data_IF_321847351103
#
_entry.id   IF_321847351103
#
_cell.length_a   1.000
_cell.length_b   1.000
_cell.length_c   1.000
_cell.angle_alpha   90.00
_cell.angle_beta   90.00
_cell.angle_gamma   90.00
#
_symmetry.space_group_name_H-M   'P 1'
#
loop_
_entity.id
_entity.type
_entity.pdbx_description
1 polymer ?
#
# COMPACT_ATOMS: atom_id res chain seq x y z
N UNK A 1 31.50 -19.89 9.71
CA UNK A 1 31.00 -20.18 9.36
C UNK A 1 30.73 -19.26 7.93
N UNK A 2 31.64 -19.44 6.61
CA UNK A 2 31.54 -18.16 5.93
C UNK A 2 30.70 -18.77 5.30
N UNK A 3 29.32 -18.12 5.00
CA UNK A 3 28.40 -18.51 3.91
C UNK A 3 28.48 -18.13 2.60
N UNK A 4 29.57 -17.46 2.25
CA UNK A 4 30.15 -17.29 1.05
C UNK A 4 31.69 -17.29 0.67
N UNK A 5 32.38 -18.02 -0.41
CA UNK A 5 33.25 -18.04 -0.54
C UNK A 5 34.24 -17.23 -1.37
N UNK A 6 33.37 -16.29 -2.12
CA UNK A 6 33.87 -15.19 -3.05
C UNK A 6 32.94 -14.11 -2.68
N UNK A 7 32.63 -13.08 -3.40
CA UNK A 7 32.08 -11.33 -3.69
C UNK A 7 31.31 -12.18 -4.01
N UNK A 8 29.68 -11.83 -4.26
CA UNK A 8 28.21 -12.29 -5.04
C UNK A 8 28.74 -11.46 -5.94
N UNK A 9 28.25 -11.68 -7.50
CA UNK A 9 27.48 -10.56 -8.14
C UNK A 9 26.75 -10.38 -7.71
N UNK A 10 26.19 -9.07 -8.69
CA UNK A 10 24.91 -8.28 -8.18
C UNK A 10 23.94 -9.20 -8.47
N UNK A 11 23.78 -10.07 -9.50
CA UNK A 11 22.86 -11.16 -9.80
C UNK A 11 22.60 -11.87 -9.31
N UNK A 12 23.73 -12.41 -8.25
CA UNK A 12 23.29 -13.68 -7.11
C UNK A 12 23.18 -12.89 -5.85
N UNK A 13 23.16 -11.85 -5.27
CA UNK A 13 22.66 -10.76 -4.40
C UNK A 13 20.97 -10.78 -4.60
N UNK A 14 20.59 -10.16 -5.86
CA UNK A 14 19.11 -9.78 -6.50
C UNK A 14 18.86 -11.46 -6.31
N UNK A 15 18.85 -12.52 -6.79
CA UNK A 15 18.52 -13.59 -6.78
C UNK A 15 17.93 -14.20 -5.11
N UNK A 16 19.26 -13.48 -4.28
CA UNK A 16 19.40 -14.14 -2.20
C UNK A 16 17.88 -13.13 -2.15
N UNK A 17 17.68 -11.81 -2.47
CA UNK A 17 16.70 -10.87 -2.06
C UNK A 17 15.51 -11.22 -2.72
N UNK A 18 15.28 -11.71 -3.98
CA UNK A 18 13.99 -12.00 -4.88
C UNK A 18 12.95 -12.35 -4.03
N UNK A 19 12.97 -13.03 -3.00
CA UNK A 19 11.83 -13.85 -2.04
C UNK A 19 11.40 -12.64 -1.18
N UNK A 20 11.93 -11.80 -1.02
CA UNK A 20 11.85 -11.11 0.17
C UNK A 20 11.14 -9.66 -0.71
N UNK A 21 12.00 -9.27 -1.84
CA UNK A 21 11.26 -8.40 -2.92
C UNK A 21 9.65 -8.78 -3.09
N UNK A 22 9.72 -9.62 -3.80
CA UNK A 22 8.05 -10.35 -4.56
C UNK A 22 7.12 -10.46 -3.26
N UNK A 23 7.38 -10.76 -1.67
CA UNK A 23 5.94 -10.24 -0.86
C UNK A 23 6.32 -8.58 -0.31
N UNK A 24 7.28 -7.65 -0.71
CA UNK A 24 7.27 -6.27 -0.28
C UNK A 24 6.52 -5.81 -1.34
N UNK A 25 6.33 -6.16 -2.81
CA UNK A 25 5.49 -5.60 -3.53
C UNK A 25 4.75 -5.63 -3.40
N UNK A 26 3.68 -6.31 -3.09
CA UNK A 26 2.53 -6.56 -2.52
C UNK A 26 1.63 -4.92 -1.46
N UNK A 27 2.47 -4.49 -1.02
CA UNK A 27 2.16 -3.43 0.28
C UNK A 27 1.91 -2.21 -1.04
N UNK A 28 2.62 -1.78 -1.98
CA UNK A 28 2.41 -0.57 -2.54
C UNK A 28 0.68 -1.49 -3.16
N UNK A 29 0.42 -2.02 -3.79
CA UNK A 29 -0.93 -2.49 -4.98
C UNK A 29 -1.67 -2.73 -3.73
N UNK A 30 -1.56 -3.03 -2.59
CA UNK A 30 -2.97 -3.25 -1.21
C UNK A 30 -3.32 -1.81 -1.11
N UNK A 31 -1.96 -0.97 -1.04
CA UNK A 31 -2.52 0.17 -0.75
C UNK A 31 -3.43 1.18 -1.39
N UNK A 32 -3.00 0.95 -2.87
CA UNK A 32 -3.40 1.48 -4.12
C UNK A 32 -4.83 0.70 -4.25
N UNK A 33 -4.99 -0.43 -3.85
CA UNK A 33 -6.45 -1.08 -4.26
C UNK A 33 -7.25 -0.57 -2.95
N UNK A 34 -6.63 -0.58 -1.80
CA UNK A 34 -7.65 0.18 -0.48
C UNK A 34 -8.06 1.54 -0.99
N UNK A 35 -7.04 2.19 -1.47
CA UNK A 35 -7.75 3.64 -2.14
C UNK A 35 -8.76 3.82 -2.94
N UNK A 36 -8.33 2.92 -4.08
CA UNK A 36 -9.72 3.01 -4.99
C UNK A 36 -10.76 2.00 -4.53
N UNK A 37 -10.99 0.97 -3.98
CA UNK A 37 -11.73 0.62 -2.52
C UNK A 37 -12.69 1.97 -1.97
N UNK A 38 -12.27 2.82 -1.33
CA UNK A 38 -12.40 4.05 -0.65
C UNK A 38 -13.36 4.84 -1.47
N UNK A 39 -12.54 5.40 -2.81
CA UNK A 39 -13.45 6.30 -3.66
C UNK A 39 -14.44 5.58 -3.97
N UNK A 40 -14.59 3.87 -4.74
CA UNK A 40 -15.67 3.31 -4.44
C UNK A 40 -16.76 3.66 -3.87
N UNK A 41 -16.47 3.36 -2.32
CA UNK A 41 -17.28 3.90 -1.65
C UNK A 41 -17.97 4.89 -1.38
N UNK A 42 -17.51 6.05 -2.21
CA UNK A 42 -18.08 7.60 -2.48
C UNK A 42 -18.94 7.65 -3.57
N UNK A 43 -18.87 7.20 -4.68
CA UNK A 43 -19.44 6.94 -5.48
C UNK A 43 -20.93 6.64 -4.80
N UNK A 44 -20.84 5.14 -4.40
CA UNK A 44 -21.90 4.48 -3.93
C UNK A 44 -22.52 5.45 -3.11
N UNK A 45 -22.16 6.06 -1.97
CA UNK A 45 -23.01 7.01 -0.85
C UNK A 45 -23.56 7.87 -1.60
N UNK A 46 -23.15 8.39 -2.52
CA UNK A 46 -23.81 9.62 -3.12
C UNK A 46 -25.08 9.09 -4.05
N UNK A 47 -24.39 7.52 -4.98
CA UNK A 47 -25.76 7.02 -5.84
C UNK A 47 -26.97 6.49 -4.88
N UNK A 48 -26.77 6.11 -4.02
CA UNK A 48 -27.62 5.81 -2.74
C UNK A 48 -28.83 6.94 -2.16
N UNK A 49 -27.88 8.40 -1.72
CA UNK A 49 -28.84 9.52 -1.30
C UNK A 49 -29.17 9.98 -2.59
N UNK A 50 -29.30 10.11 -3.74
CA UNK A 50 -30.03 10.36 -5.05
C UNK A 50 -31.08 9.42 -5.56
N UNK A 51 -30.89 7.83 -4.66
CA UNK A 51 -31.68 6.94 -5.01
C UNK A 51 -33.13 7.40 -3.96
N UNK A 52 -32.67 7.34 -2.62
CA UNK A 52 -33.64 8.33 -1.43
C UNK A 52 -34.49 8.93 -2.17
N UNK A 53 -34.05 10.29 -2.16
CA UNK A 53 -34.22 11.64 -3.02
C UNK A 53 -35.47 11.47 -4.12
N UNK A 54 -35.08 10.55 -4.94
CA UNK A 54 -35.67 10.07 -6.34
C UNK A 54 -37.00 9.43 -5.79
N UNK A 55 -37.26 8.37 -4.76
CA UNK A 55 -37.89 7.64 -4.22
C UNK A 55 -38.64 8.80 -3.08
N UNK A 56 -38.73 9.45 -2.25
CA UNK A 56 -39.21 10.47 -1.54
C UNK A 56 -39.86 11.81 -2.64
N UNK A 57 -39.53 11.52 -4.18
CA UNK A 57 -40.30 12.55 -4.72
C UNK A 57 -39.79 13.74 -4.65
N UNK A 58 -38.60 13.99 -3.50
CA UNK A 58 -38.25 15.55 -3.09
C UNK A 58 -36.82 15.77 -2.84
N UNK A 59 -36.61 17.02 -3.04
CA UNK A 59 -35.10 16.99 -2.65
C UNK A 59 -34.72 17.57 -1.58
N UNK A 60 -34.22 16.42 -0.94
CA UNK A 60 -33.78 16.72 0.96
C UNK A 60 -32.42 17.25 1.14
N UNK A 61 -31.49 18.08 1.56
CA UNK A 61 -30.64 18.55 1.61
C UNK A 61 -29.97 17.87 2.72
N UNK A 62 -30.66 17.16 3.98
CA UNK A 62 -30.45 16.78 4.79
C UNK A 62 -30.09 14.82 4.43
N UNK A 63 -30.81 14.21 3.71
CA UNK A 63 -30.48 13.23 2.83
C UNK A 63 -29.21 13.56 1.79
N UNK A 64 -29.07 14.36 1.04
CA UNK A 64 -27.53 14.45 0.67
C UNK A 64 -26.11 14.12 1.61
N UNK A 65 -26.62 14.92 2.78
CA UNK A 65 -25.69 15.37 3.17
C UNK A 65 -25.19 13.96 4.41
N UNK A 66 -26.06 13.20 4.46
CA UNK A 66 -25.99 11.83 4.80
C UNK A 66 -24.97 10.94 3.97
N UNK A 67 -25.74 10.86 2.78
CA UNK A 67 -24.78 10.00 1.97
C UNK A 67 -23.45 10.68 1.65
N UNK A 68 -23.26 12.01 1.50
CA UNK A 68 -21.94 12.39 1.74
C UNK A 68 -20.82 12.13 2.94
N UNK A 69 -21.98 12.52 3.77
CA UNK A 69 -20.64 11.88 5.09
C UNK A 69 -20.16 10.38 5.54
N UNK A 70 -21.53 9.31 4.67
CA UNK A 70 -20.79 8.32 4.54
C UNK A 70 -19.94 7.75 3.61
N UNK A 71 -20.30 8.50 2.14
CA UNK A 71 -19.11 8.38 0.92
C UNK A 71 -17.37 8.76 1.86
N UNK A 72 -17.48 9.62 2.55
CA UNK A 72 -16.56 10.21 3.09
C UNK A 72 -15.88 9.47 4.13
N UNK A 73 -16.77 8.62 5.14
CA UNK A 73 -16.07 7.93 6.00
C UNK A 73 -15.78 6.39 5.11
N UNK A 74 -15.69 5.89 3.63
CA UNK A 74 -15.46 4.63 3.16
C UNK A 74 -13.79 5.57 2.44
N UNK A 75 -13.77 6.74 2.43
CA UNK A 75 -12.19 7.29 2.27
C UNK A 75 -11.54 7.18 3.29
N UNK A 76 -11.82 7.15 4.50
CA UNK A 76 -11.47 7.70 5.69
C UNK A 76 -10.55 5.71 5.57
N UNK A 77 -11.92 5.18 5.42
CA UNK A 77 -11.42 3.70 5.89
C UNK A 77 -10.22 3.02 4.65
N UNK A 78 -10.71 3.61 3.57
CA UNK A 78 -9.39 3.62 2.45
C UNK A 78 -8.24 3.98 2.31
N UNK A 79 -7.55 5.21 3.72
CA UNK A 79 -6.36 5.66 3.59
C UNK A 79 -5.98 5.02 5.00
N UNK A 80 -6.84 4.31 6.10
CA UNK A 80 -6.19 3.59 7.07
C UNK A 80 -5.54 2.76 7.03
N UNK A 81 -6.06 1.83 5.86
CA UNK A 81 -5.48 0.87 5.36
C UNK A 81 -4.00 0.89 4.36
N UNK A 82 -4.60 2.21 3.58
CA UNK A 82 -3.04 2.48 2.59
C UNK A 82 -2.00 3.47 3.59
N UNK A 83 -2.24 4.42 4.08
CA UNK A 83 -1.54 4.82 4.84
C UNK A 83 -0.16 3.89 5.44
N UNK A 84 -0.53 2.73 6.52
CA UNK A 84 0.05 2.27 6.86
C UNK A 84 0.63 1.01 6.22
N UNK A 85 0.32 0.03 4.75
CA UNK A 85 0.84 -0.57 4.15
C UNK A 85 1.80 -0.18 3.24
N UNK A 86 1.96 1.29 2.84
CA UNK A 86 3.21 2.31 2.38
C UNK A 86 3.93 2.68 3.37
N UNK A 87 3.69 2.96 4.63
CA UNK A 87 4.79 2.75 5.41
C UNK A 87 5.62 1.80 6.45
N UNK A 88 5.07 0.77 6.01
CA UNK A 88 5.58 -1.16 6.09
C UNK A 88 6.85 -1.01 4.97
N UNK A 89 6.59 -0.99 3.51
CA UNK A 89 6.72 -1.02 2.33
C UNK A 89 8.38 -0.03 2.80
N UNK A 90 8.14 0.85 2.95
CA UNK A 90 9.44 1.96 3.13
C UNK A 90 10.24 1.20 4.12
N UNK A 91 9.57 0.95 5.45
CA UNK A 91 10.47 0.60 6.35
C UNK A 91 11.32 -0.99 5.77
N UNK A 92 10.92 -1.82 5.06
CA UNK A 92 11.26 -3.20 4.23
C UNK A 92 12.08 -2.77 3.34
N UNK A 93 12.05 -2.14 2.52
CA UNK A 93 12.61 -1.65 1.41
C UNK A 93 14.41 -1.13 2.04
N UNK A 94 13.69 -0.14 2.94
CA UNK A 94 14.82 0.41 3.41
C UNK A 94 15.81 -1.06 4.27
N UNK A 95 15.58 -1.31 4.57
CA UNK A 95 16.14 -2.64 5.21
C UNK A 95 16.79 -3.59 4.46
N UNK A 96 16.47 -3.75 3.09
CA UNK A 96 16.82 -4.51 2.30
C UNK A 96 17.67 -4.10 1.77
N UNK A 97 17.81 -2.82 1.31
CA UNK A 97 19.21 -1.78 0.62
C UNK A 97 20.21 -1.97 1.36
N UNK A 98 20.08 -1.28 3.33
CA UNK A 98 21.12 -1.56 4.21
C UNK A 98 21.58 -2.67 3.96
N UNK A 99 20.80 -3.91 4.16
CA UNK A 99 21.55 -5.26 4.05
C UNK A 99 22.54 -5.31 2.95
N UNK A 100 22.00 -5.16 1.54
CA UNK A 100 22.50 -5.12 0.63
C UNK A 100 24.24 -4.61 0.17
N UNK A 101 24.10 -3.49 0.68
CA UNK A 101 25.19 -2.13 1.18
C UNK A 101 25.64 -2.66 1.91
N UNK A 102 26.11 -3.34 3.04
CA UNK A 102 26.54 -4.07 4.23
C UNK A 102 26.95 -5.29 4.08
N UNK A 103 26.65 -6.30 3.33
CA UNK A 103 27.11 -7.42 2.18
C UNK A 103 27.95 -6.89 1.18
N UNK A 104 28.11 -5.75 0.27
CA UNK A 104 29.05 -5.26 -0.58
C UNK A 104 30.71 -4.64 -0.02
N UNK A 105 30.24 -4.25 1.27
CA UNK A 105 31.47 -3.78 2.54
C UNK A 105 32.22 -4.74 2.64
N UNK A 106 31.39 -5.75 3.41
CA UNK A 106 32.18 -6.60 3.88
C UNK A 106 33.23 -7.90 3.21
N UNK A 107 32.92 -7.82 1.95
CA UNK A 107 33.59 -8.18 1.49
C UNK A 107 35.12 -7.29 0.53
N UNK A 108 34.54 -6.02 0.97
CA UNK A 108 35.67 -5.35 0.06
C UNK A 108 37.04 -5.32 1.46
N UNK A 109 36.68 -5.61 2.41
CA UNK A 109 37.57 -5.64 3.38
C UNK A 109 38.59 -6.89 3.75
N UNK A 110 37.79 -7.85 3.13
CA UNK A 110 38.80 -9.05 3.02
C UNK A 110 39.96 -9.63 2.49
N UNK A 111 40.01 -8.58 1.25
CA UNK A 111 41.07 -8.42 0.19
C UNK A 111 42.35 -7.28 0.76
#
# INVERSE_FOLDING_TARGET
MKCFPKVPSEDELDLFFSPLERTTHWFPTIASLAMLLGLLGTVIGINTAFGEMEAQKKVSLEVLAGGIKDALNTTIAGLLVAIPSLFFHRIIENKIQYLSELFAKDHTKTE
#
